data_IF_905156102726
#
_entry.id   IF_905156102726
#
_cell.length_a   1.000
_cell.length_b   1.000
_cell.length_c   1.000
_cell.angle_alpha   90.00
_cell.angle_beta   90.00
_cell.angle_gamma   90.00
#
_symmetry.space_group_name_H-M   'P 1'
#
loop_
_entity.id
_entity.type
_entity.pdbx_description
1 polymer ?
#
# COMPACT_ATOMS: atom_id res chain seq x y z
N UNK A 1 -10.88 2.47 16.45
CA UNK A 1 -9.48 2.15 16.67
C UNK A 1 -9.34 1.63 15.85
N UNK A 2 -8.56 2.41 14.98
CA UNK A 2 -7.75 2.30 13.45
C UNK A 2 -6.79 0.98 13.83
N UNK A 3 -7.22 -0.06 12.72
CA UNK A 3 -6.32 -1.30 12.83
C UNK A 3 -5.08 -1.06 12.41
N UNK A 4 -3.82 -0.68 12.88
CA UNK A 4 -2.57 -0.72 12.27
C UNK A 4 -1.81 -1.17 11.55
N UNK A 5 -1.14 -0.85 10.27
CA UNK A 5 -0.57 -1.57 9.06
C UNK A 5 0.94 -2.18 10.04
N UNK A 6 0.72 -3.82 10.20
CA UNK A 6 1.77 -4.24 10.98
C UNK A 6 3.11 -3.63 10.65
N UNK A 7 4.03 -3.40 11.37
CA UNK A 7 5.50 -3.24 11.63
C UNK A 7 6.13 -4.18 11.93
N UNK A 8 7.63 -4.58 11.10
CA UNK A 8 8.94 -5.83 11.78
C UNK A 8 9.79 -4.47 11.45
N UNK A 9 11.14 -5.31 12.54
CA UNK A 9 12.01 -4.71 12.93
C UNK A 9 13.42 -5.28 11.62
N UNK A 10 14.69 -4.48 11.53
CA UNK A 10 15.38 -4.91 10.89
C UNK A 10 15.65 -6.08 11.23
N UNK A 11 15.88 -6.89 12.42
CA UNK A 11 16.59 -8.30 12.64
C UNK A 11 15.58 -9.14 11.90
N UNK A 12 14.13 -9.30 11.97
CA UNK A 12 13.41 -9.57 11.25
C UNK A 12 13.49 -9.66 9.55
N UNK A 13 13.83 -8.18 9.24
CA UNK A 13 14.07 -7.99 7.86
C UNK A 13 15.33 -9.00 6.98
N UNK A 14 16.51 -9.08 8.26
CA UNK A 14 17.59 -9.52 7.61
C UNK A 14 17.39 -11.27 8.04
N UNK A 15 17.03 -11.67 8.73
CA UNK A 15 16.22 -12.57 8.90
C UNK A 15 15.58 -13.64 7.72
N UNK A 16 14.74 -12.62 6.87
CA UNK A 16 14.30 -12.68 5.40
C UNK A 16 15.10 -12.97 4.41
N UNK A 17 15.94 -12.18 4.28
CA UNK A 17 17.43 -11.70 3.45
C UNK A 17 17.95 -12.88 3.31
N UNK A 18 18.42 -13.62 4.47
CA UNK A 18 19.30 -14.88 5.19
C UNK A 18 18.12 -15.80 4.75
N UNK A 19 17.41 -15.88 4.33
CA UNK A 19 16.54 -17.41 3.95
C UNK A 19 16.39 -16.95 2.67
N UNK A 20 15.89 -16.12 2.44
CA UNK A 20 15.69 -15.63 0.87
C UNK A 20 17.10 -16.31 -0.16
N UNK A 21 18.59 -15.70 0.44
CA UNK A 21 19.29 -16.24 -0.28
C UNK A 21 19.89 -17.73 -0.19
N UNK A 22 19.54 -18.34 0.99
CA UNK A 22 19.92 -19.57 0.92
C UNK A 22 19.18 -20.35 0.37
N UNK A 23 17.43 -20.10 0.10
CA UNK A 23 17.06 -20.92 -0.79
C UNK A 23 16.94 -20.61 -2.41
N UNK A 24 17.50 -19.44 -2.38
CA UNK A 24 17.31 -18.99 -4.10
C UNK A 24 18.67 -19.90 -4.56
N UNK A 25 19.53 -20.38 -3.79
CA UNK A 25 20.83 -20.66 -4.40
C UNK A 25 20.89 -22.46 -4.34
N UNK A 26 19.68 -23.40 -2.88
CA UNK A 26 19.55 -24.50 -2.89
C UNK A 26 18.12 -25.23 -3.15
N UNK A 27 16.89 -24.19 -3.32
CA UNK A 27 15.93 -25.02 -3.26
C UNK A 27 15.46 -25.11 -4.87
N UNK A 28 14.05 -25.49 -4.30
CA UNK A 28 13.09 -25.44 -5.51
C UNK A 28 12.56 -23.64 -6.17
N UNK A 29 11.87 -23.94 -7.44
CA UNK A 29 11.54 -22.69 -7.52
C UNK A 29 10.64 -22.35 -7.13
N UNK A 30 9.17 -23.17 -6.50
CA UNK A 30 8.23 -22.40 -5.21
C UNK A 30 8.96 -22.37 -3.90
N UNK A 31 9.58 -22.46 -3.45
CA UNK A 31 10.41 -22.74 -1.98
C UNK A 31 10.73 -21.40 -2.17
N UNK A 32 11.89 -20.87 -3.50
CA UNK A 32 12.10 -19.66 -3.74
C UNK A 32 11.31 -18.56 -3.80
N UNK A 33 9.94 -18.93 -4.66
CA UNK A 33 9.14 -18.00 -5.07
C UNK A 33 8.47 -17.19 -3.79
N UNK A 34 8.38 -18.71 -2.56
CA UNK A 34 7.63 -18.42 -1.37
C UNK A 34 8.29 -17.36 -0.62
N UNK A 35 9.53 -17.68 -0.12
CA UNK A 35 10.33 -17.15 0.43
C UNK A 35 10.86 -15.56 -0.05
N UNK A 36 10.33 -15.43 -1.54
CA UNK A 36 10.65 -14.05 -2.16
C UNK A 36 9.13 -13.33 -1.71
N UNK A 37 7.77 -13.82 -1.32
CA UNK A 37 7.11 -13.54 -0.89
C UNK A 37 7.13 -12.68 1.04
N UNK A 38 7.86 -13.91 1.02
CA UNK A 38 8.10 -13.36 2.83
C UNK A 38 8.89 -12.43 2.68
N UNK A 39 9.85 -11.75 1.96
CA UNK A 39 10.87 -11.18 1.87
C UNK A 39 10.77 -9.79 1.87
N UNK A 40 9.27 -9.88 0.69
CA UNK A 40 8.89 -8.34 0.06
C UNK A 40 7.98 -7.60 1.18
N UNK A 41 7.05 -8.60 1.78
CA UNK A 41 6.25 -8.50 3.08
C UNK A 41 7.61 -7.77 4.16
N UNK A 42 8.12 -9.04 4.46
CA UNK A 42 8.95 -7.81 5.28
C UNK A 42 9.87 -6.59 5.11
N UNK A 43 10.09 -6.47 3.80
CA UNK A 43 10.52 -5.30 3.37
C UNK A 43 9.52 -3.78 3.43
N UNK A 44 8.77 -4.50 3.17
CA UNK A 44 7.58 -3.24 3.24
C UNK A 44 6.58 -2.81 4.57
N UNK A 45 6.55 -4.16 5.41
CA UNK A 45 6.57 -3.19 6.89
C UNK A 45 7.89 -3.14 7.54
N UNK A 46 8.71 -3.02 7.06
CA UNK A 46 9.67 -2.58 7.61
C UNK A 46 10.08 -0.82 8.30
N UNK A 47 10.23 -1.14 9.58
CA UNK A 47 10.18 0.50 9.76
C UNK A 47 11.38 1.28 9.19
N UNK A 48 11.89 0.75 8.38
CA UNK A 48 12.77 1.80 7.55
C UNK A 48 12.52 2.28 6.33
N UNK A 49 12.42 3.51 5.80
CA UNK A 49 12.13 3.64 4.20
C UNK A 49 12.88 3.27 3.24
N UNK A 50 14.12 2.85 3.88
CA UNK A 50 14.70 2.37 2.39
C UNK A 50 14.50 1.11 1.70
N UNK A 51 14.11 0.26 3.35
CA UNK A 51 13.66 -0.94 3.01
C UNK A 51 12.11 -1.20 2.28
N UNK A 52 11.28 0.07 2.68
CA UNK A 52 10.00 0.19 2.13
C UNK A 52 9.75 0.13 0.63
N UNK A 53 10.82 1.55 0.44
CA UNK A 53 11.18 1.63 -1.22
C UNK A 53 11.36 0.01 -1.98
N UNK A 54 12.83 -0.57 -1.45
CA UNK A 54 13.18 -1.94 -2.18
C UNK A 54 12.24 -2.35 -2.07
N UNK A 55 11.40 -3.11 -1.22
CA UNK A 55 10.32 -4.10 -0.73
C UNK A 55 8.89 -3.57 -2.63
N UNK A 56 8.66 -2.14 -2.47
CA UNK A 56 7.90 -1.74 -3.44
C UNK A 56 8.57 -2.47 -4.44
N UNK A 57 9.67 -1.62 -4.90
CA UNK A 57 10.11 -2.02 -6.18
C UNK A 57 10.47 -3.48 -6.77
N UNK A 58 10.91 -4.49 -5.28
CA UNK A 58 10.78 -6.25 -6.05
C UNK A 58 9.00 -6.36 -6.03
N UNK A 59 8.42 -5.76 -5.48
CA UNK A 59 7.19 -6.80 -5.48
C UNK A 59 6.80 -6.09 -7.58
N UNK A 60 6.84 -4.96 -7.61
CA UNK A 60 6.41 -4.27 -8.94
C UNK A 60 7.51 -4.82 -9.98
N UNK A 61 8.55 -5.58 -9.58
CA UNK A 61 9.30 -6.28 -10.65
C UNK A 61 8.51 -7.71 -11.03
N UNK A 62 8.40 -8.02 -9.53
CA UNK A 62 7.76 -9.62 -9.93
C UNK A 62 6.36 -9.50 -10.37
N UNK A 63 5.44 -8.46 -10.35
CA UNK A 63 4.37 -8.15 -11.16
C UNK A 63 4.72 -8.46 -12.75
N UNK A 64 5.66 -7.82 -12.64
CA UNK A 64 6.47 -7.70 -14.27
C UNK A 64 6.76 -9.24 -14.72
N UNK A 65 7.07 -9.79 -14.02
CA UNK A 65 8.21 -11.39 -14.27
C UNK A 65 6.89 -12.09 -14.48
N UNK A 66 5.90 -11.99 -14.22
CA UNK A 66 5.08 -13.21 -14.52
C UNK A 66 4.85 -14.56 -13.64
N UNK A 67 4.82 -14.54 -11.87
CA UNK A 67 5.06 -15.27 -11.47
C UNK A 67 3.76 -15.18 -11.05
N UNK A 68 2.44 -16.54 -11.51
CA UNK A 68 0.93 -16.35 -11.17
C UNK A 68 0.65 -16.71 -9.86
N UNK A 69 1.84 -17.38 -9.04
CA UNK A 69 0.92 -17.72 -7.85
C UNK A 69 0.71 -16.83 -7.05
N UNK A 70 0.95 -15.29 -7.03
CA UNK A 70 0.89 -14.47 -5.98
C UNK A 70 0.77 -12.96 -6.37
N UNK A 71 0.36 -13.55 -7.44
CA UNK A 71 0.12 -11.64 -8.04
C UNK A 71 -0.98 -10.76 -7.23
N UNK A 72 -1.78 -11.87 -6.36
CA UNK A 72 -2.96 -10.86 -5.92
C UNK A 72 -2.14 -10.25 -4.29
N UNK A 73 -0.47 -11.20 -3.75
CA UNK A 73 -0.20 -10.59 -2.31
C UNK A 73 0.68 -9.35 -3.33
N UNK A 74 1.64 -9.67 -3.91
CA UNK A 74 2.86 -8.45 -4.43
C UNK A 74 1.75 -7.45 -5.27
N UNK A 75 0.32 -7.19 -6.13
CA UNK A 75 -0.22 -6.14 -5.60
C UNK A 75 -0.77 -5.18 -4.54
N UNK A 76 -0.80 -5.87 -3.41
CA UNK A 76 -1.10 -5.60 -2.28
C UNK A 76 0.16 -5.08 -1.26
N UNK A 77 0.96 -5.46 -1.44
CA UNK A 77 2.50 -5.11 -1.41
C UNK A 77 3.24 -3.81 -1.40
N UNK A 78 2.70 -3.70 -3.15
CA UNK A 78 3.13 -2.34 -3.75
C UNK A 78 2.38 -1.56 -3.25
N UNK A 79 0.91 -1.56 -3.25
CA UNK A 79 -0.12 -0.67 -2.56
C UNK A 79 0.77 -0.43 -0.80
N UNK A 80 1.23 -1.07 -0.41
CA UNK A 80 1.57 -1.36 0.93
C UNK A 80 2.82 -0.31 0.72
N UNK A 81 3.79 -0.38 0.23
CA UNK A 81 5.00 0.25 0.08
C UNK A 81 4.93 1.92 -0.74
N UNK A 82 4.23 1.73 -1.57
CA UNK A 82 3.81 3.11 -1.91
C UNK A 82 2.91 4.20 -0.67
N UNK A 83 2.32 3.10 0.32
CA UNK A 83 1.46 3.87 1.38
C UNK A 83 2.96 4.34 2.38
N UNK A 84 3.66 3.44 2.81
CA UNK A 84 4.70 3.44 3.51
C UNK A 84 5.71 4.46 3.35
N UNK A 85 5.69 4.91 1.78
CA UNK A 85 6.83 5.65 1.06
C UNK A 85 6.33 7.34 1.13
N UNK A 86 4.80 7.50 2.12
CA UNK A 86 4.17 8.47 1.76
C UNK A 86 3.39 8.91 0.28
N UNK A 87 3.67 7.88 -0.45
CA UNK A 87 3.27 8.17 -2.30
C UNK A 87 1.52 7.78 -1.96
N UNK A 88 0.76 8.50 -1.38
CA UNK A 88 -0.63 8.28 -1.07
C UNK A 88 -1.62 8.24 -2.24
N UNK A 89 -1.26 9.04 -3.36
CA UNK A 89 -2.15 8.51 -4.48
C UNK A 89 -1.89 7.63 -5.37
N UNK A 90 -0.83 7.19 -5.40
CA UNK A 90 0.17 5.82 -6.18
C UNK A 90 -0.81 5.14 -5.47
N UNK A 91 -0.47 4.69 -4.09
CA UNK A 91 -1.03 3.61 -2.65
C UNK A 91 -2.84 3.45 -3.15
N UNK A 92 -3.24 4.57 -3.19
CA UNK A 92 -4.94 4.32 -3.52
C UNK A 92 -4.97 4.18 -4.77
N UNK A 93 -4.22 4.31 -5.89
CA UNK A 93 -4.33 3.78 -7.15
C UNK A 93 -4.25 2.46 -7.34
N UNK A 94 -3.00 1.85 -6.56
CA UNK A 94 -3.12 0.55 -6.93
C UNK A 94 -3.96 0.00 -6.25
N UNK A 95 -4.21 0.12 -4.84
CA UNK A 95 -5.31 -0.56 -3.81
C UNK A 95 -6.38 -0.49 -4.78
N UNK A 96 -6.86 0.70 -5.08
CA UNK A 96 -8.54 0.38 -6.00
C UNK A 96 -8.28 -0.49 -7.02
N UNK A 97 -7.40 -0.14 -7.76
CA UNK A 97 -7.14 -0.93 -8.81
C UNK A 97 -6.96 -2.96 -8.28
N UNK A 98 -6.65 -2.60 -7.61
CA UNK A 98 -6.27 -4.52 -6.49
C UNK A 98 -8.13 -4.97 -6.35
N UNK A 99 -8.53 -3.90 -5.66
CA UNK A 99 -10.15 -4.14 -5.33
C UNK A 99 -11.14 -4.64 -6.78
N UNK A 100 -10.94 -3.69 -7.36
CA UNK A 100 -11.76 -3.90 -8.88
C UNK A 100 -11.02 -5.19 -9.24
N UNK A 101 -10.19 -6.14 -9.22
CA UNK A 101 -10.04 -7.38 -9.82
C UNK A 101 -10.26 -8.45 -8.45
N UNK A 102 -10.15 -7.96 -7.37
CA UNK A 102 -10.47 -8.86 -6.01
C UNK A 102 -11.68 -7.98 -4.80
N UNK A 103 -12.52 -7.99 -5.11
CA UNK A 103 -13.95 -7.05 -4.82
C UNK A 103 -13.60 -7.64 -3.16
N UNK A 104 -13.09 -8.77 -3.03
CA UNK A 104 -13.68 -9.38 -1.35
C UNK A 104 -12.90 -9.17 -0.73
N UNK A 105 -11.41 -8.74 -1.26
CA UNK A 105 -10.28 -8.66 -0.39
C UNK A 105 -9.96 -7.50 0.62
N UNK A 106 -10.44 -7.99 1.77
CA UNK A 106 -10.93 -7.27 3.42
C UNK A 106 -9.32 -6.19 3.52
N UNK A 107 -7.95 -7.18 2.97
CA UNK A 107 -6.86 -6.47 3.88
C UNK A 107 -6.64 -5.00 2.78
N UNK A 108 -6.99 -4.94 1.45
CA UNK A 108 -6.74 -4.14 0.39
C UNK A 108 -7.86 -2.73 0.67
N UNK A 109 -9.17 -3.34 1.40
CA UNK A 109 -9.88 -2.34 1.52
C UNK A 109 -9.58 -1.75 2.56
N UNK A 110 -9.02 -2.33 3.90
CA UNK A 110 -8.58 -1.43 5.26
C UNK A 110 -7.52 -0.74 4.75
N UNK A 111 -6.27 -1.10 3.60
CA UNK A 111 -5.14 -0.54 2.98
C UNK A 111 -5.89 1.15 2.38
N UNK A 112 -6.98 0.91 1.95
CA UNK A 112 -7.49 2.50 1.49
C UNK A 112 -8.44 3.07 2.07
N UNK A 113 -8.84 2.61 3.17
CA UNK A 113 -9.57 3.67 4.41
C UNK A 113 -8.59 3.81 4.93
N UNK A 114 -7.20 3.50 5.23
CA UNK A 114 -5.69 4.19 6.09
C UNK A 114 -5.26 4.97 5.25
N UNK A 115 -4.94 4.98 3.82
CA UNK A 115 -4.66 5.82 2.71
C UNK A 115 -5.47 6.99 2.47
N UNK A 116 -6.75 6.92 2.95
CA UNK A 116 -7.73 8.13 2.48
C UNK A 116 -7.62 8.83 3.61
N UNK A 117 -7.29 8.63 5.35
CA UNK A 117 -7.46 8.73 6.49
C UNK A 117 -6.12 9.71 6.62
N UNK A 118 -5.10 9.01 5.83
CA UNK A 118 -3.86 9.45 5.69
C UNK A 118 -3.39 10.96 4.55
N UNK A 119 -4.26 10.76 3.95
CA UNK A 119 -4.66 12.27 2.70
C UNK A 119 -5.15 13.33 3.56
N UNK A 120 -6.32 13.04 4.26
CA UNK A 120 -6.82 14.10 4.83
C UNK A 120 -5.75 14.32 6.15
N UNK A 121 -5.44 14.07 7.25
CA UNK A 121 -4.50 13.86 7.67
C UNK A 121 -3.43 14.67 7.21
N UNK A 122 -2.53 14.54 6.48
CA UNK A 122 -1.40 14.80 5.63
C UNK A 122 -1.77 16.68 5.32
N UNK A 123 -2.86 16.37 4.54
CA UNK A 123 -3.76 17.64 3.51
C UNK A 123 -3.96 18.72 4.71
N UNK A 124 -4.89 18.41 5.52
CA UNK A 124 -5.26 19.52 6.44
C UNK A 124 -4.09 19.68 6.83
N UNK A 125 -2.61 19.29 7.04
CA UNK A 125 -1.11 20.28 7.34
C UNK A 125 -0.48 21.29 6.54
N UNK A 126 -1.08 21.11 5.64
CA UNK A 126 -0.43 22.11 4.33
C UNK A 126 -1.67 22.87 3.85
N UNK A 127 -2.35 22.44 3.75
CA UNK A 127 -3.62 24.07 3.60
C UNK A 127 -5.07 23.87 4.23
N UNK A 128 -5.30 24.61 5.04
CA UNK A 128 -6.64 24.76 5.88
C UNK A 128 -7.85 24.23 4.74
N UNK A 129 -8.34 23.08 4.33
CA UNK A 129 -9.14 22.40 3.08
C UNK A 129 -10.04 21.80 4.32
N UNK A 130 -11.11 22.50 4.56
CA UNK A 130 -12.61 21.78 5.12
C UNK A 130 -12.68 20.71 4.75
N UNK A 131 -13.08 19.36 5.26
CA UNK A 131 -13.30 18.50 4.64
C UNK A 131 -15.07 18.34 3.40
N UNK A 132 -14.85 18.39 2.45
CA UNK A 132 -16.04 18.06 1.76
C UNK A 132 -15.84 16.77 1.57
N UNK A 133 -16.51 16.03 2.37
CA UNK A 133 -16.52 14.34 2.99
C UNK A 133 -17.47 13.66 1.51
N UNK A 134 -16.87 13.58 0.53
CA UNK A 134 -17.41 12.53 -0.74
C UNK A 134 -18.69 11.44 -0.06
N UNK A 135 -20.02 11.79 0.33
CA UNK A 135 -21.20 11.36 0.64
C UNK A 135 -21.08 9.87 0.09
N UNK A 136 -21.35 8.94 0.83
CA UNK A 136 -22.57 8.04 0.62
C UNK A 136 -23.55 8.80 0.11
N UNK A 137 -23.99 8.51 -1.67
CA UNK A 137 -25.23 8.96 -2.38
C UNK A 137 -26.25 9.96 -1.72
N UNK A 138 -26.10 11.19 -2.18
CA UNK A 138 -27.11 11.77 -2.47
C UNK A 138 -27.70 12.60 -1.22
N UNK A 139 -26.74 14.35 -1.05
CA UNK A 139 -27.38 15.49 -0.88
C UNK A 139 -26.72 16.44 -1.22
N UNK A 140 -27.49 17.32 -2.29
CA UNK A 140 -26.94 18.45 -2.77
C UNK A 140 -26.98 19.30 -1.64
N UNK A 141 -25.92 20.23 -1.93
CA UNK A 141 -25.46 21.24 -1.52
C UNK A 141 -24.68 22.91 -2.17
N UNK A 142 -25.38 22.76 -3.12
CA UNK A 142 -24.78 24.51 -3.79
C UNK A 142 -25.32 25.40 -3.28
N UNK A 143 -23.61 25.85 -2.83
CA UNK A 143 -23.74 27.27 -2.05
C UNK A 143 -23.07 28.19 -3.15
N UNK A 144 -23.77 28.75 -3.77
CA UNK A 144 -23.83 30.24 -4.71
C UNK A 144 -23.62 31.20 -3.34
N UNK A 145 -22.35 31.60 -3.70
CA UNK A 145 -22.42 33.18 -2.70
C UNK A 145 -21.63 34.11 -3.73
N UNK A 146 -22.96 34.53 -4.17
CA UNK A 146 -23.20 35.73 -5.61
C UNK A 146 -23.50 36.76 -4.79
N UNK A 147 -22.28 38.19 -4.45
CA UNK A 147 -22.89 39.29 -4.23
C UNK A 147 -20.91 40.17 -3.87
N UNK A 148 -21.03 41.22 -4.26
CA UNK A 148 -21.70 42.01 -5.41
C UNK A 148 -20.92 43.59 -5.45
N UNK A 149 -21.22 44.08 -6.57
CA UNK A 149 -20.86 45.34 -6.91
C UNK A 149 -20.40 46.48 -5.87
N UNK A 150 -19.33 47.10 -6.11
CA UNK A 150 -19.45 48.33 -6.60
C UNK A 150 -17.82 48.87 -7.36
#
# INVERSE_FOLDING_TARGET
>A
MSEVIPTVDNDFVTHCISEYDSVFIHGSHDAAAEARLRLVWALVHSTNLKHALRGRDLAMECLKNGTESYMKDYKFLAAVGSYRTKNYVQARREACSLLEEYPDFRQAEHLKECIDDAIVREGLQGLGIAAAVAGVAGLVLTLAFSGGRK
#
